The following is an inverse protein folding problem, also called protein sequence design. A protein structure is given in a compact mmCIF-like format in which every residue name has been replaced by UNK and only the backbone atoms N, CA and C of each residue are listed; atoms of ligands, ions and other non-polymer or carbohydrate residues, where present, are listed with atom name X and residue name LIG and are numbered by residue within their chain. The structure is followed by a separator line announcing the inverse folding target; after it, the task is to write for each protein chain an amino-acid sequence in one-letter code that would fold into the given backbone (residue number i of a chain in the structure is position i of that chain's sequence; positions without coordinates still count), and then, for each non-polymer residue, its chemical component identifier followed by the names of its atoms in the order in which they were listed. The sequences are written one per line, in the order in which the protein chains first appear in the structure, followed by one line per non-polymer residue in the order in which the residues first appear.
data_IF_326261368073
#
_entry.id   IF_326261368073
#
_cell.length_a   1.000
_cell.length_b   1.000
_cell.length_c   1.000
_cell.angle_alpha   90.00
_cell.angle_beta   90.00
_cell.angle_gamma   90.00
#
_symmetry.space_group_name_H-M   'P 1'
#
loop_
_entity.id
_entity.type
_entity.pdbx_description
1 polymer ?
#
# COMPACT_ATOMS: atom_id res chain seq x y z
N UNK A 1 7.58 3.74 -0.85
CA UNK A 1 6.32 2.95 -1.42
C UNK A 1 5.12 3.07 -0.77
N UNK A 2 4.01 4.01 -1.08
CA UNK A 2 2.84 3.97 0.26
C UNK A 2 2.56 2.88 1.32
N UNK A 3 2.89 1.72 0.81
CA UNK A 3 2.19 0.41 1.24
C UNK A 3 2.87 -0.06 2.50
N UNK A 4 4.10 0.26 2.61
CA UNK A 4 5.42 -0.01 3.46
C UNK A 4 5.47 1.00 4.52
N UNK A 5 4.74 2.19 4.81
CA UNK A 5 4.56 3.77 5.58
C UNK A 5 3.87 3.03 7.16
N UNK A 6 2.67 2.48 6.91
CA UNK A 6 2.19 2.03 7.87
C UNK A 6 2.99 1.25 8.77
N UNK A 7 3.56 -0.22 8.03
CA UNK A 7 4.64 -1.21 8.62
C UNK A 7 5.82 -0.46 8.92
N UNK A 8 6.32 0.30 8.39
CA UNK A 8 7.25 0.77 8.93
C UNK A 8 7.00 2.16 10.60
N UNK A 9 5.81 2.73 10.04
CA UNK A 9 6.00 2.96 11.64
C UNK A 9 6.08 2.27 12.93
N UNK A 10 5.18 1.13 12.72
CA UNK A 10 4.98 0.14 13.65
C UNK A 10 6.47 -0.71 13.98
N UNK A 11 7.08 -0.95 13.00
CA UNK A 11 7.95 -1.82 13.23
C UNK A 11 8.86 -1.70 13.09
N UNK A 12 9.71 -0.60 12.77
CA UNK A 12 11.09 -0.50 11.66
C UNK A 12 11.54 0.89 12.44
N UNK A 13 10.81 2.26 12.57
CA UNK A 13 11.42 3.22 13.27
C UNK A 13 11.17 3.27 14.71
N UNK A 14 12.21 2.70 15.23
CA UNK A 14 12.79 2.26 16.70
C UNK A 14 13.40 3.62 17.22
N UNK A 15 13.52 4.37 18.48
CA UNK A 15 13.79 5.47 18.92
C UNK A 15 15.58 5.73 18.55
N UNK A 16 16.43 4.24 18.63
CA UNK A 16 17.68 4.55 18.40
C UNK A 16 17.45 5.15 16.95
N UNK A 17 16.81 4.27 16.07
CA UNK A 17 16.87 4.14 14.37
C UNK A 17 16.79 5.77 13.83
N UNK A 18 15.92 6.24 14.72
CA UNK A 18 15.50 7.68 14.61
C UNK A 18 16.37 8.88 14.97
N UNK A 19 16.86 8.89 16.08
CA UNK A 19 18.21 9.40 16.81
C UNK A 19 19.07 9.71 15.44
N UNK A 20 19.68 8.48 15.40
CA UNK A 20 20.92 7.89 14.10
C UNK A 20 20.41 9.04 12.89
N UNK A 21 18.97 9.03 12.22
CA UNK A 21 19.04 9.56 10.87
C UNK A 21 19.03 10.29 10.97
N UNK A 22 18.24 11.15 12.01
CA UNK A 22 18.66 12.60 12.03
C UNK A 22 19.79 13.17 12.46
N UNK A 23 20.80 12.36 13.31
CA UNK A 23 22.08 12.79 13.90
C UNK A 23 21.95 13.90 15.02
N UNK A 24 20.58 13.66 15.86
CA UNK A 24 20.67 13.89 17.13
C UNK A 24 20.51 13.89 18.55
N UNK A 25 21.39 14.22 19.45
CA UNK A 25 21.57 13.64 20.37
C UNK A 25 20.28 13.46 21.19
N UNK A 26 19.46 14.36 21.02
CA UNK A 26 18.06 14.17 21.89
C UNK A 26 17.16 14.57 21.14
N UNK A 27 15.38 13.76 21.19
CA UNK A 27 14.49 13.98 20.43
C UNK A 27 13.09 13.73 21.26
N UNK A 28 12.51 14.62 22.01
CA UNK A 28 11.50 14.07 23.13
C UNK A 28 10.35 13.38 22.44
N UNK A 29 11.09 12.30 21.86
CA UNK A 29 10.50 10.92 22.02
C UNK A 29 9.34 10.52 23.04
N UNK A 30 8.28 9.65 22.55
CA UNK A 30 8.05 8.43 23.87
C UNK A 30 8.96 7.41 24.33
N UNK A 31 8.56 6.75 25.48
CA UNK A 31 9.48 6.26 26.08
C UNK A 31 9.79 4.68 25.24
N UNK A 32 8.60 4.39 24.55
CA UNK A 32 8.43 2.90 23.83
C UNK A 32 9.51 2.57 23.08
N UNK A 33 9.84 2.04 22.78
CA UNK A 33 10.89 1.21 21.80
C UNK A 33 10.60 1.62 20.47
N UNK A 34 9.69 1.72 19.69
CA UNK A 34 8.47 2.18 18.79
C UNK A 34 7.70 2.73 19.21
N UNK A 35 7.80 4.81 18.91
CA UNK A 35 7.20 5.48 19.10
C UNK A 35 5.90 5.77 18.31
N UNK A 36 5.94 5.14 17.33
CA UNK A 36 4.69 5.55 16.63
C UNK A 36 3.77 3.87 16.77
N UNK A 37 4.21 3.67 16.90
CA UNK A 37 3.43 2.01 17.33
C UNK A 37 2.33 2.03 17.59
N UNK A 38 2.30 2.71 18.78
CA UNK A 38 0.99 2.70 19.72
C UNK A 38 -0.15 3.52 19.04
N UNK A 39 0.44 4.86 18.16
CA UNK A 39 -0.51 5.55 17.73
C UNK A 39 -0.79 5.69 16.33
N UNK A 40 -0.34 4.55 15.84
CA UNK A 40 -0.81 4.43 14.32
C UNK A 40 -1.74 3.26 14.03
N UNK A 41 -2.56 3.55 13.75
CA UNK A 41 -4.26 2.96 13.38
C UNK A 41 -4.57 2.32 11.65
N UNK A 42 -3.94 1.21 11.62
CA UNK A 42 -5.47 1.02 10.33
C UNK A 42 -6.87 1.28 10.28
N UNK A 43 -7.29 1.85 9.33
CA UNK A 43 -8.94 2.56 9.48
C UNK A 43 -9.25 1.63 8.27
N UNK A 44 -10.80 1.32 8.30
CA UNK A 44 -11.41 0.63 7.30
C UNK A 44 -11.83 1.67 6.42
N UNK A 45 -11.69 1.54 4.74
CA UNK A 45 -11.65 2.42 3.73
C UNK A 45 -10.64 3.80 4.09
N UNK A 46 -11.05 4.69 3.37
CA UNK A 46 -10.03 6.26 3.44
C UNK A 46 -9.68 6.83 5.04
N UNK A 47 -8.09 7.06 5.18
CA UNK A 47 -8.20 7.98 6.33
C UNK A 47 -8.70 9.18 6.59
N UNK A 48 -8.99 9.57 5.66
CA UNK A 48 -9.70 10.97 5.73
C UNK A 48 -11.28 10.94 6.55
N UNK A 49 -12.00 9.91 6.68
CA UNK A 49 -13.44 10.14 6.77
C UNK A 49 -12.92 9.68 8.75
N UNK A 50 -12.19 9.05 8.80
CA UNK A 50 -11.48 8.52 10.46
C UNK A 50 -11.07 10.02 11.15
N UNK A 51 -9.77 10.40 9.60
CA UNK A 51 -8.84 11.76 10.55
C UNK A 51 -9.88 12.50 11.10
N UNK A 52 -11.49 12.83 9.80
CA UNK A 52 -12.30 13.93 10.24
C UNK A 52 -12.81 13.50 11.36
N UNK A 53 -13.84 12.31 11.81
CA UNK A 53 -14.59 12.00 12.64
C UNK A 53 -13.68 11.98 13.92
N UNK A 54 -12.69 11.97 13.74
CA UNK A 54 -11.62 12.09 15.06
C UNK A 54 -11.64 13.74 15.50
N UNK A 55 -11.32 14.20 14.29
CA UNK A 55 -11.34 15.89 14.28
C UNK A 55 -12.79 16.44 15.18
N UNK A 56 -14.01 16.19 14.76
CA UNK A 56 -15.07 16.77 14.78
C UNK A 56 -15.15 16.18 16.47
N UNK A 57 -14.65 14.87 17.09
CA UNK A 57 -15.10 14.77 18.54
C UNK A 57 -14.33 15.70 19.21
N UNK A 58 -12.93 15.56 18.78
CA UNK A 58 -12.16 16.44 19.68
C UNK A 58 -11.57 17.36 19.72
N UNK A 59 -11.73 18.09 18.43
CA UNK A 59 -11.55 19.59 17.72
C UNK A 59 -10.04 19.77 17.53
N UNK A 60 -9.30 18.81 17.55
CA UNK A 60 -8.16 18.10 16.76
C UNK A 60 -7.96 18.82 15.27
N UNK A 61 -7.06 19.01 15.07
CA UNK A 61 -6.14 19.33 13.60
C UNK A 61 -5.71 18.26 12.64
N UNK A 62 -6.26 18.29 11.63
CA UNK A 62 -5.68 16.80 10.97
C UNK A 62 -4.39 17.69 9.70
N UNK A 63 -3.33 16.80 9.57
CA UNK A 63 -2.30 17.33 9.27
C UNK A 63 -2.29 16.15 8.08
N UNK A 64 -2.97 17.03 6.44
CA UNK A 64 -2.72 16.82 5.34
C UNK A 64 -2.16 17.80 4.47
N UNK A 65 -1.74 17.52 3.06
CA UNK A 65 -2.39 17.97 1.95
C UNK A 65 -3.40 17.69 1.14
N UNK A 66 -4.03 17.05 1.71
CA UNK A 66 -5.35 16.69 0.94
C UNK A 66 -6.37 17.36 1.25
N UNK A 67 -7.09 18.45 -0.23
CA UNK A 67 -7.57 19.93 0.45
C UNK A 67 -9.07 19.51 0.63
N UNK A 68 -9.46 18.36 0.04
CA UNK A 68 -11.14 17.61 0.04
C UNK A 68 -11.08 17.33 1.31
N UNK A 69 -10.28 16.84 2.59
CA UNK A 69 -10.60 17.24 3.87
C UNK A 69 -11.10 18.38 4.58
N UNK A 70 -11.45 19.26 3.79
CA UNK A 70 -11.83 20.61 4.26
C UNK A 70 -13.76 20.43 3.54
N UNK A 71 -13.72 20.00 2.95
CA UNK A 71 -15.57 19.20 2.48
C UNK A 71 -16.20 18.32 4.02
N UNK A 72 -15.68 17.86 5.06
CA UNK A 72 -15.73 16.69 5.57
C UNK A 72 -15.96 17.56 6.91
N UNK A 73 -17.12 17.10 7.72
CA UNK A 73 -17.71 17.78 8.87
C UNK A 73 -16.74 17.55 10.04
N UNK A 74 -15.38 18.51 10.24
CA UNK A 74 -14.62 18.62 11.55
C UNK A 74 -15.10 19.04 12.25
N UNK A 75 -16.95 19.62 12.69
CA UNK A 75 -17.22 19.98 13.98
C UNK A 75 -16.46 21.47 13.80
N UNK A 76 -16.92 21.98 15.10
CA UNK A 76 -16.79 23.71 15.25
C UNK A 76 -15.70 24.43 15.70
N UNK A 77 -14.61 23.00 15.79
CA UNK A 77 -13.38 23.18 16.26
C UNK A 77 -11.88 22.81 15.61
N UNK A 78 -12.57 21.44 15.07
CA UNK A 78 -11.67 20.82 14.13
C UNK A 78 -11.26 21.30 13.02
N UNK A 79 -9.99 21.50 12.33
CA UNK A 79 -9.05 22.08 11.79
C UNK A 79 -8.20 21.25 10.55
N UNK A 80 -7.87 21.61 9.15
CA UNK A 80 -6.66 21.18 8.30
C UNK A 80 -5.88 21.92 8.52
N UNK A 81 -4.47 21.17 8.59
CA UNK A 81 -3.12 21.72 8.97
C UNK A 81 -2.58 21.38 7.35
N UNK A 82 -2.00 22.33 6.72
CA UNK A 82 -1.44 22.02 5.09
C UNK A 82 0.09 21.07 5.49
N UNK A 83 0.03 20.24 5.10
CA UNK A 83 1.51 19.37 5.30
C UNK A 83 2.68 20.88 4.70
N UNK A 84 2.58 20.90 3.12
CA UNK A 84 3.32 21.72 2.46
C UNK A 84 3.70 23.59 2.94
N UNK A 85 2.57 23.45 4.05
CA UNK A 85 3.02 24.89 4.41
C UNK A 85 3.99 24.86 5.65
N UNK A 86 3.93 23.42 6.66
CA UNK A 86 5.12 23.79 7.68
C UNK A 86 6.42 23.96 7.78
N UNK A 87 6.93 25.29 8.16
CA UNK A 87 8.58 25.41 8.13
C UNK A 87 8.78 25.52 9.28
N UNK A 88 9.81 25.48 9.45
CA UNK A 88 11.01 25.84 10.68
C UNK A 88 11.27 27.35 10.77
N UNK A 89 11.12 28.33 11.47
CA UNK A 89 11.86 29.46 11.26
C UNK A 89 12.97 29.42 12.38
N UNK A 90 13.93 29.30 11.47
CA UNK A 90 15.48 29.49 11.88
C UNK A 90 15.64 31.16 11.76
N UNK A 91 16.62 31.48 12.90
CA UNK A 91 17.32 33.26 12.73
C UNK A 91 16.05 34.32 13.15
N UNK A 92 15.23 33.85 13.55
CA UNK A 92 14.70 35.54 14.49
C UNK A 92 15.43 35.92 15.65
N UNK A 93 15.77 37.11 15.31
CA UNK A 93 16.96 37.48 16.72
C UNK A 93 16.01 37.66 17.53
N UNK A 94 16.01 36.46 18.59
CA UNK A 94 15.57 36.67 20.04
C UNK A 94 14.60 35.52 20.68
N UNK A 95 14.45 34.75 19.42
CA UNK A 95 14.25 33.12 19.37
C UNK A 95 15.04 32.34 20.03
N UNK A 96 14.78 31.72 21.69
CA UNK A 96 15.52 30.88 21.97
C UNK A 96 15.47 29.44 21.74
N UNK A 97 14.17 28.87 21.40
CA UNK A 97 14.06 27.70 20.67
C UNK A 97 13.28 28.18 19.13
N UNK A 98 13.36 26.67 18.14
CA UNK A 98 13.42 27.09 16.37
C UNK A 98 11.64 26.36 17.12
N UNK A 99 10.62 27.74 16.24
CA UNK A 99 9.24 27.43 16.21
C UNK A 99 9.19 27.28 14.59
N UNK A 100 8.59 25.77 14.80
CA UNK A 100 7.21 25.52 13.83
C UNK A 100 5.86 25.98 13.45
N UNK A 101 5.94 26.74 12.18
CA UNK A 101 4.57 27.49 12.12
C UNK A 101 4.19 26.33 10.67
N UNK A 102 2.95 26.60 10.43
CA UNK A 102 1.62 26.47 9.65
C UNK A 102 0.61 26.90 9.28
N UNK A 103 0.24 26.59 8.02
CA UNK A 103 -1.11 27.28 7.50
C UNK A 103 -2.28 26.29 8.14
N UNK A 104 -3.22 26.83 9.35
CA UNK A 104 -4.55 26.34 9.57
C UNK A 104 -5.53 26.88 9.06
N UNK A 105 -6.41 26.20 8.59
CA UNK A 105 -7.85 25.95 8.07
C UNK A 105 -8.89 25.73 9.24
N UNK A 106 -9.73 26.55 9.61
CA UNK A 106 -11.32 26.40 9.89
C UNK A 106 -11.97 26.41 9.09
N UNK A 107 -12.69 24.94 8.84
CA UNK A 107 -13.82 25.50 7.83
C UNK A 107 -14.77 26.23 8.30
N UNK A 108 -15.52 26.17 9.34
CA UNK A 108 -16.50 26.99 10.08
C UNK A 108 -15.91 28.69 10.05
N UNK A 109 -14.42 28.60 9.92
CA UNK A 109 -14.27 30.05 9.96
C UNK A 109 -13.84 31.14 8.47
N UNK A 110 -13.77 29.92 7.51
CA UNK A 110 -13.43 29.79 6.46
C UNK A 110 -14.52 30.23 6.19
N UNK A 111 -15.88 29.54 5.67
CA UNK A 111 -16.94 29.55 5.37
C UNK A 111 -17.47 31.39 5.84
N UNK A 112 -17.10 31.99 6.89
CA UNK A 112 -17.92 33.06 7.86
C UNK A 112 -16.75 33.59 7.05
N UNK A 113 -16.25 33.84 6.93
CA UNK A 113 -15.15 35.10 6.58
C UNK A 113 -15.12 35.22 5.09
N UNK A 114 -15.42 34.25 4.49
CA UNK A 114 -15.78 34.48 3.01
C UNK A 114 -17.37 34.82 2.33
N UNK A 115 -17.82 34.73 3.31
CA UNK A 115 -19.49 34.83 3.87
C UNK A 115 -20.23 33.96 2.81
N UNK A 116 -20.16 32.80 2.44
CA UNK A 116 -20.72 31.44 2.27
C UNK A 116 -21.37 30.31 3.32
N UNK A 117 -22.42 29.65 2.51
CA UNK A 117 -23.09 29.18 3.56
C UNK A 117 -22.36 27.86 4.50
N UNK A 118 -21.76 27.05 3.36
CA UNK A 118 -20.83 26.12 4.18
C UNK A 118 -19.61 25.84 3.41
N UNK A 119 -18.54 25.28 3.79
CA UNK A 119 -17.15 24.76 3.13
C UNK A 119 -17.61 23.43 1.61
N UNK A 120 -19.02 22.61 2.07
CA UNK A 120 -19.22 21.71 1.09
C UNK A 120 -19.97 22.08 0.13
N UNK A 121 -20.99 23.21 0.32
CA UNK A 121 -21.45 23.76 -0.88
C UNK A 121 -20.32 24.74 -1.83
N UNK A 122 -19.80 25.28 -0.75
CA UNK A 122 -18.42 25.86 -2.23
C UNK A 122 -17.76 25.01 -3.04
N UNK A 123 -17.29 23.60 -2.08
CA UNK A 123 -16.51 22.58 -3.04
C UNK A 123 -17.90 22.20 -4.33
N UNK A 124 -19.33 21.73 -4.19
CA UNK A 124 -19.58 21.33 -4.93
C UNK A 124 -20.07 22.26 -6.31
N UNK A 125 -20.07 23.59 -5.49
CA UNK A 125 -20.09 24.68 -6.88
C UNK A 125 -18.89 24.59 -7.62
N UNK A 126 -17.85 24.57 -7.14
CA UNK A 126 -15.92 24.04 -8.02
C UNK A 126 -16.37 23.16 -8.89
N UNK A 127 -16.45 22.20 -8.26
CA UNK A 127 -17.12 20.72 -8.92
C UNK A 127 -17.74 21.12 -10.42
N UNK A 128 -19.05 21.55 -10.03
CA UNK A 128 -19.78 22.19 -11.12
C UNK A 128 -19.27 22.54 -12.20
N UNK A 129 -18.01 23.81 -12.25
CA UNK A 129 -17.86 24.63 -13.03
C UNK A 129 -16.67 25.13 -13.01
N UNK A 130 -15.50 24.14 -12.67
CA UNK A 130 -13.52 24.28 -12.19
C UNK A 130 -13.01 25.52 -13.06
N UNK A 131 -14.45 26.59 -14.04
CA UNK A 131 -13.03 27.21 -14.97
C UNK A 131 -13.87 28.55 -14.65
N UNK A 132 -14.81 28.84 -13.57
CA UNK A 132 -15.14 29.86 -13.09
C UNK A 132 -14.26 30.73 -11.91
N UNK A 133 -14.47 31.98 -12.04
CA UNK A 133 -13.75 32.83 -10.94
C UNK A 133 -14.04 32.45 -9.44
N UNK A 134 -13.06 32.89 -8.61
CA UNK A 134 -13.13 32.48 -7.38
C UNK A 134 -14.55 33.22 -6.28
N UNK A 135 -14.46 34.98 -7.24
CA UNK A 135 -15.55 35.56 -7.03
C UNK A 135 -17.11 34.90 -7.07
N UNK A 136 -17.33 34.58 -8.02
CA UNK A 136 -18.42 33.84 -8.59
C UNK A 136 -18.59 32.64 -8.01
N UNK A 137 -17.72 32.17 -7.81
CA UNK A 137 -18.30 30.42 -7.12
C UNK A 137 -18.31 30.82 -5.59
N UNK A 138 -17.91 31.69 -4.59
CA UNK A 138 -18.43 32.67 -3.16
C UNK A 138 -19.45 33.38 -3.74
N UNK A 139 -19.82 34.08 -4.81
CA UNK A 139 -21.44 34.53 -5.30
C UNK A 139 -22.80 32.99 -5.24
N UNK A 140 -22.19 31.87 -5.89
CA UNK A 140 -23.17 30.91 -5.98
C UNK A 140 -23.19 29.99 -4.27
N UNK A 141 -22.39 30.21 -4.05
CA UNK A 141 -22.20 29.30 -2.80
C UNK A 141 -22.86 30.17 -0.91
N UNK A 142 -23.68 31.52 -1.79
CA UNK A 142 -24.14 32.13 -0.25
C UNK A 142 -25.65 31.75 -0.77
N UNK A 143 -26.25 31.50 -1.39
CA UNK A 143 -27.54 30.68 -1.50
C UNK A 143 -27.62 29.99 -0.33
N UNK A 144 -28.68 30.41 0.64
CA UNK A 144 -28.74 29.60 1.36
C UNK A 144 -30.58 29.23 1.45
N UNK A 145 -31.30 29.28 0.07
CA UNK A 145 -32.95 28.60 -0.77
C UNK A 145 -33.23 27.60 0.28
N UNK A 146 -31.97 26.37 0.27
CA UNK A 146 -32.10 25.27 0.55
C UNK A 146 -32.05 24.39 -0.80
N UNK A 147 -32.34 25.14 -2.19
CA UNK A 147 -32.44 24.72 -3.22
C UNK A 147 -31.38 23.64 -3.57
N UNK A 148 -30.33 23.68 -3.99
CA UNK A 148 -29.13 22.96 -4.16
C UNK A 148 -29.05 21.51 -3.01
N UNK A 149 -29.34 21.59 -2.05
CA UNK A 149 -28.70 20.77 -0.58
C UNK A 149 -30.01 19.82 -1.35
N UNK A 150 -31.29 20.15 -1.66
CA UNK A 150 -31.92 19.09 -2.08
C UNK A 150 -32.60 18.40 -3.42
N UNK A 151 -31.21 18.95 -4.42
CA UNK A 151 -30.94 18.34 -5.78
C UNK A 151 -30.35 17.33 -5.51
N UNK A 152 -30.37 15.87 -6.41
CA UNK A 152 -29.85 14.84 -6.76
C UNK A 152 -28.55 14.65 -6.40
N UNK A 153 -27.94 15.71 -7.19
CA UNK A 153 -26.49 15.85 -7.64
C UNK A 153 -25.66 16.74 -6.42
N UNK A 154 -26.31 17.07 -5.53
CA UNK A 154 -25.82 17.28 -4.24
C UNK A 154 -25.13 16.50 -3.30
N UNK A 155 -26.76 15.74 -3.50
CA UNK A 155 -26.54 14.69 -2.32
C UNK A 155 -26.07 13.43 -2.56
N UNK A 156 -25.77 13.31 -4.14
CA UNK A 156 -24.90 12.20 -4.61
C UNK A 156 -23.12 13.00 -4.52
N UNK A 157 -23.32 13.94 -4.35
CA UNK A 157 -21.53 14.66 -3.80
C UNK A 157 -21.07 14.70 -2.63
N UNK A 158 -22.19 14.82 -1.49
CA UNK A 158 -22.36 14.96 -0.37
C UNK A 158 -22.16 13.80 0.36
N UNK A 159 -22.65 12.75 -0.49
CA UNK A 159 -22.29 10.74 0.28
C UNK A 159 -21.14 10.47 0.28
N UNK A 160 -19.91 11.06 -0.51
CA UNK A 160 -18.61 10.53 -0.53
C UNK A 160 -18.53 11.86 0.75
N UNK A 161 -18.85 12.53 1.35
CA UNK A 161 -17.71 12.67 2.98
C UNK A 161 -18.51 12.59 3.56
N UNK A 162 -19.03 11.83 3.93
CA UNK A 162 -20.41 11.37 5.23
C UNK A 162 -20.21 10.44 5.60
N UNK A 163 -19.63 9.79 6.96
CA UNK A 163 -19.23 8.83 7.53
C UNK A 163 -20.62 7.86 7.46
N UNK A 164 -20.32 6.51 7.07
CA UNK A 164 -20.89 5.50 7.30
C UNK A 164 -20.94 4.90 8.73
N UNK A 165 -22.27 4.83 9.22
CA UNK A 165 -22.32 4.24 10.45
C UNK A 165 -21.12 2.85 11.20
N UNK A 166 -20.19 2.94 11.88
CA UNK A 166 -19.11 2.19 11.92
C UNK A 166 -19.60 1.08 12.61
N UNK A 167 -20.08 0.04 12.19
CA UNK A 167 -20.71 -1.56 12.98
C UNK A 167 -19.23 -2.57 13.32
N UNK A 168 -17.45 -1.72 13.51
CA UNK A 168 -16.49 -2.56 12.85
C UNK A 168 -16.17 -3.05 14.38
N UNK A 169 -16.28 -2.48 15.58
CA UNK A 169 -14.92 -2.95 16.28
C UNK A 169 -14.63 -3.99 16.52
N UNK A 170 -15.05 -5.32 16.51
CA UNK A 170 -14.83 -6.53 16.55
C UNK A 170 -13.62 -7.83 15.62
N UNK A 171 -13.04 -6.92 14.77
CA UNK A 171 -12.83 -7.61 12.97
C UNK A 171 -11.61 -6.60 13.01
N UNK A 172 -11.30 -5.32 13.94
CA UNK A 172 -10.11 -4.29 13.49
C UNK A 172 -8.81 -4.95 13.76
N UNK A 173 -8.39 -6.00 15.15
CA UNK A 173 -7.50 -7.02 15.42
C UNK A 173 -6.62 -6.94 14.30
N UNK A 174 -7.52 -7.93 13.18
CA UNK A 174 -6.81 -8.92 12.37
C UNK A 174 -6.56 -7.93 11.15
N UNK A 175 -6.98 -6.65 11.13
CA UNK A 175 -6.02 -5.85 10.24
C UNK A 175 -5.05 -4.86 10.58
N UNK A 176 -4.66 -4.82 11.94
CA UNK A 176 -3.52 -3.81 12.50
C UNK A 176 -2.68 -4.37 12.13
N UNK A 177 -2.02 -5.46 11.44
CA UNK A 177 -0.81 -5.79 10.74
C UNK A 177 -0.64 -6.05 9.22
N UNK A 178 -1.94 -5.72 8.33
CA UNK A 178 -2.28 -6.02 6.84
C UNK A 178 -1.34 -3.95 6.26
N UNK A 179 -1.29 -4.37 5.05
CA UNK A 179 -0.92 -3.14 4.43
C UNK A 179 -2.30 -2.73 4.08
N UNK A 180 -2.18 -1.82 3.07
CA UNK A 180 -3.88 -1.03 3.13
C UNK A 180 -4.60 -1.52 2.07
N UNK A 181 -3.69 -1.84 0.52
CA UNK A 181 -4.41 -3.40 0.10
C UNK A 181 -5.04 -4.35 0.28
N UNK A 182 -3.64 -4.62 1.59
CA UNK A 182 -4.44 -6.02 1.78
C UNK A 182 -6.13 -5.80 2.74
N UNK A 183 -5.95 -4.45 3.56
CA UNK A 183 -6.87 -4.24 4.34
C UNK A 183 -7.91 -3.68 3.70
N UNK A 184 -7.92 -3.43 2.49
CA UNK A 184 -9.24 -2.89 1.92
C UNK A 184 -10.08 -3.98 1.22
N UNK A 185 -8.98 -4.99 0.56
CA UNK A 185 -9.73 -6.34 0.32
C UNK A 185 -10.52 -6.94 1.78
N UNK A 186 -9.94 -7.11 2.24
CA UNK A 186 -10.17 -7.95 3.47
C UNK A 186 -11.41 -7.06 4.09
N UNK A 187 -11.70 -5.52 4.02
CA UNK A 187 -13.05 -5.18 4.07
C UNK A 187 -14.30 -5.25 2.88
N UNK A 188 -13.74 -5.27 1.98
CA UNK A 188 -14.74 -5.56 0.70
C UNK A 188 -15.33 -6.66 1.10
N UNK A 189 -14.81 -8.17 1.66
CA UNK A 189 -15.08 -9.57 2.49
C UNK A 189 -16.38 -9.02 3.45
N UNK A 190 -15.98 -8.26 4.37
CA UNK A 190 -16.26 -8.31 5.86
C UNK A 190 -17.49 -7.46 5.40
N UNK A 191 -17.67 -6.53 4.92
CA UNK A 191 -18.64 -5.76 4.48
C UNK A 191 -18.90 -5.30 3.21
N UNK A 192 -19.22 -5.93 2.45
CA UNK A 192 -19.35 -6.08 0.88
C UNK A 192 -20.46 -4.38 0.28
N UNK A 193 -21.34 -4.13 1.40
CA UNK A 193 -22.70 -3.06 1.44
C UNK A 193 -21.82 -1.84 1.31
N UNK A 194 -20.58 -1.78 1.47
CA UNK A 194 -20.28 -0.48 2.14
C UNK A 194 -18.58 -0.18 1.07
N UNK A 195 -17.77 -1.49 1.65
CA UNK A 195 -16.47 -1.19 0.64
C UNK A 195 -16.80 -1.54 -1.05
N UNK A 196 -17.66 -2.27 -1.53
CA UNK A 196 -17.78 -3.21 -2.41
C UNK A 196 -18.39 -2.55 -3.48
N UNK A 197 -17.97 -1.28 -4.59
CA UNK A 197 -18.55 -0.92 -6.00
C UNK A 197 -18.84 -1.51 -6.84
N UNK A 198 -18.22 -2.57 -6.88
CA UNK A 198 -18.60 -3.55 -7.79
C UNK A 198 -19.22 -4.68 -7.41
N UNK A 199 -19.47 -5.90 -8.47
CA UNK A 199 -20.60 -7.55 -7.94
C UNK A 199 -19.25 -7.95 -7.54
N UNK A 200 -17.64 -7.80 -8.12
CA UNK A 200 -17.09 -9.08 -7.58
C UNK A 200 -15.44 -7.85 -6.78
N UNK A 201 -14.85 -8.47 -5.56
CA UNK A 201 -14.02 -7.76 -5.43
C UNK A 201 -13.14 -7.07 -6.24
N UNK A 202 -12.10 -6.22 -5.78
CA UNK A 202 -10.86 -5.94 -6.46
C UNK A 202 -9.92 -5.30 -5.91
N UNK A 203 -8.62 -5.63 -6.53
CA UNK A 203 -7.54 -5.27 -5.42
C UNK A 203 -6.41 -4.16 -6.55
N UNK A 204 -6.41 -3.11 -6.16
CA UNK A 204 -5.08 -2.16 -7.03
C UNK A 204 -3.90 -2.09 -6.36
N UNK A 205 -3.21 -3.26 -7.68
CA UNK A 205 -1.89 -2.99 -7.36
C UNK A 205 -1.08 -2.11 -7.63
N UNK A 206 0.33 -2.05 -7.16
CA UNK A 206 0.99 -0.73 -6.69
C UNK A 206 1.73 -0.55 -8.19
N UNK A 207 1.63 0.44 -8.37
CA UNK A 207 3.08 1.23 -9.77
C UNK A 207 4.03 0.75 -9.96
N UNK A 208 4.11 -0.49 -10.47
CA UNK A 208 5.67 -0.79 -10.81
C UNK A 208 6.53 -0.07 -11.69
N UNK A 209 8.11 -0.17 -12.01
CA UNK A 209 8.59 0.60 -12.77
C UNK A 209 9.02 -0.76 -13.86
N UNK A 210 8.12 -0.55 -14.46
CA UNK A 210 8.46 -1.91 -15.75
C UNK A 210 8.40 -0.97 -17.21
N UNK A 211 8.77 -2.20 -18.05
CA UNK A 211 8.33 -2.14 -19.42
C UNK A 211 7.34 -2.01 -20.19
N UNK A 212 6.76 -1.07 -20.07
CA UNK A 212 5.45 -1.10 -20.70
C UNK A 212 4.90 -1.90 -22.16
N UNK A 213 6.01 -2.20 -22.78
CA UNK A 213 6.46 -3.10 -23.99
C UNK A 213 5.53 -4.17 -24.01
N UNK A 214 6.38 -4.79 -22.62
CA UNK A 214 6.85 -6.05 -21.98
C UNK A 214 4.74 -6.54 -21.52
N UNK A 215 4.58 -7.67 -21.29
CA UNK A 215 3.88 -8.65 -20.64
C UNK A 215 3.86 -7.67 -19.16
N UNK A 216 2.54 -7.41 -18.14
CA UNK A 216 3.24 -6.66 -16.58
C UNK A 216 4.02 -7.70 -16.21
N UNK A 217 4.76 -7.61 -15.28
CA UNK A 217 5.23 -7.72 -14.05
C UNK A 217 5.03 -8.82 -13.28
N UNK A 218 3.44 -7.84 -12.76
CA UNK A 218 2.32 -8.15 -11.58
C UNK A 218 2.32 -9.98 -12.42
N UNK A 219 2.04 -10.59 -13.64
CA UNK A 219 1.83 -11.65 -13.74
C UNK A 219 2.84 -12.56 -12.72
N UNK A 220 3.92 -12.41 -12.73
CA UNK A 220 5.08 -13.11 -12.11
C UNK A 220 4.53 -13.67 -10.17
N UNK A 221 3.78 -12.72 -9.60
CA UNK A 221 3.25 -13.86 -8.59
C UNK A 221 2.15 -13.34 -8.61
N UNK A 222 0.97 -14.15 -10.06
CA UNK A 222 -0.03 -14.11 -9.64
C UNK A 222 -0.42 -15.53 -9.23
N UNK A 223 0.21 -16.06 -8.96
CA UNK A 223 -0.34 -17.37 -8.52
C UNK A 223 -0.23 -17.29 -7.49
N UNK A 224 0.68 -16.82 -5.88
CA UNK A 224 0.76 -16.62 -4.62
C UNK A 224 -0.37 -15.97 -4.48
N UNK A 225 -0.67 -14.56 -4.80
CA UNK A 225 -2.26 -13.73 -5.28
C UNK A 225 -3.25 -14.57 -5.51
N UNK A 226 -3.82 -15.61 -6.40
CA UNK A 226 -4.53 -16.49 -6.54
C UNK A 226 -4.88 -17.25 -5.73
N UNK A 227 -3.83 -18.03 -4.81
CA UNK A 227 -3.71 -19.17 -3.45
C UNK A 227 -4.02 -17.98 -2.35
N UNK A 228 -4.11 -17.22 -2.23
CA UNK A 228 -4.43 -15.49 -0.80
C UNK A 228 -5.98 -15.35 -1.42
N UNK A 229 -6.04 -15.16 -2.20
CA UNK A 229 -7.69 -14.51 -2.53
C UNK A 229 -8.46 -15.92 -2.07
N UNK A 230 -8.06 -17.01 -2.76
CA UNK A 230 -9.26 -18.21 -2.38
C UNK A 230 -9.09 -18.68 -1.27
N UNK A 231 -7.94 -18.38 -0.41
CA UNK A 231 -7.70 -18.62 1.23
C UNK A 231 -9.08 -17.60 1.65
N UNK A 232 -9.04 -16.41 1.38
CA UNK A 232 -9.74 -15.59 2.09
C UNK A 232 -11.36 -15.91 1.72
N UNK A 233 -11.60 -16.10 0.56
CA UNK A 233 -12.99 -16.84 0.14
C UNK A 233 -13.54 -17.68 0.38
N UNK A 234 -12.45 -18.37 0.71
CA UNK A 234 -12.93 -19.77 1.55
C UNK A 234 -13.01 -19.65 3.22
N UNK A 235 -12.31 -18.54 3.68
CA UNK A 235 -12.24 -18.77 5.29
C UNK A 235 -13.77 -18.20 5.76
N UNK A 236 -15.00 -18.03 4.87
CA UNK A 236 -16.07 -17.08 4.87
C UNK A 236 -17.30 -18.41 4.73
N UNK A 237 -18.35 -17.89 6.12
CA UNK A 237 -19.08 -18.57 6.40
C UNK A 237 -20.27 -19.03 5.65
N UNK A 238 -20.58 -17.17 4.80
CA UNK A 238 -21.67 -16.89 4.44
C UNK A 238 -21.50 -17.12 2.75
N UNK A 239 -22.57 -17.73 1.87
CA UNK A 239 -22.72 -17.48 0.51
C UNK A 239 -23.15 -16.50 0.11
N UNK A 240 -23.12 -15.39 -1.02
CA UNK A 240 -22.75 -16.26 -2.23
C UNK A 240 -20.77 -16.21 -2.04
N UNK A 241 -20.07 -17.36 -2.25
CA UNK A 241 -18.87 -17.63 -2.56
C UNK A 241 -18.45 -17.02 -3.99
N UNK A 242 -17.26 -16.22 -3.97
CA UNK A 242 -17.17 -15.02 -5.15
C UNK A 242 -15.89 -16.54 -5.91
N UNK A 243 -16.19 -15.74 -7.09
CA UNK A 243 -16.08 -17.04 -8.46
C UNK A 243 -13.88 -16.25 -8.80
N UNK A 244 -14.42 -15.09 -9.14
CA UNK A 244 -12.69 -13.99 -8.82
C UNK A 244 -12.52 -12.77 -8.37
N UNK A 245 -11.25 -12.62 -7.78
CA UNK A 245 -10.95 -11.01 -7.73
C UNK A 245 -10.36 -10.11 -9.11
N UNK A 246 -10.92 -9.35 -9.05
CA UNK A 246 -10.66 -8.27 -10.03
C UNK A 246 -9.61 -7.49 -9.86
N UNK A 247 -8.23 -7.72 -10.66
CA UNK A 247 -6.90 -6.85 -10.29
C UNK A 247 -6.57 -5.80 -10.96
N UNK A 248 -6.49 -4.32 -10.43
CA UNK A 248 -6.48 -3.64 -11.52
C UNK A 248 -4.98 -3.47 -11.58
N UNK A 249 -4.09 -3.53 -13.00
CA UNK A 249 -3.34 -3.49 -13.18
C UNK A 249 -2.66 -2.52 -14.40
N UNK A 250 -1.68 -2.04 -14.38
CA UNK A 250 -1.20 -1.04 -15.76
C UNK A 250 -1.02 -2.33 -16.99
N UNK A 251 -1.35 -2.05 -18.07
CA UNK A 251 -1.65 -2.56 -19.16
C UNK A 251 -0.47 -1.79 -20.72
N UNK A 252 0.45 -1.33 -20.79
CA UNK A 252 0.75 -0.22 -21.93
C UNK A 252 0.45 1.15 -21.04
N UNK A 253 -0.31 1.80 -21.60
CA UNK A 253 -0.55 3.30 -21.24
C UNK A 253 -1.63 3.37 -20.72
N UNK A 254 -2.38 2.23 -20.12
CA UNK A 254 -4.04 1.93 -19.72
C UNK A 254 -3.88 1.33 -18.04
N UNK A 255 -5.35 1.82 -17.41
CA UNK A 255 -4.85 0.71 -16.28
C UNK A 255 -6.22 -0.32 -16.43
N UNK A 256 -6.15 -1.49 -16.14
CA UNK A 256 -7.07 -2.55 -16.46
C UNK A 256 -7.24 -3.35 -15.82
N UNK A 257 -8.62 -4.03 -15.96
CA UNK A 257 -9.12 -4.61 -14.50
C UNK A 257 -8.77 -6.80 -15.17
N UNK A 258 -7.96 -7.16 -14.61
CA UNK A 258 -7.56 -8.44 -14.62
C UNK A 258 -8.47 -9.66 -13.98
N UNK A 259 -8.95 -10.83 -14.10
CA UNK A 259 -9.47 -11.31 -13.92
C UNK A 259 -8.56 -12.67 -13.04
N UNK A 260 -8.57 -12.73 -11.44
CA UNK A 260 -8.01 -13.92 -11.00
C UNK A 260 -9.17 -14.65 -10.27
N UNK A 261 -9.22 -16.18 -11.12
CA UNK A 261 -10.03 -17.00 -10.65
C UNK A 261 -9.55 -17.77 -9.45
N UNK A 262 -10.79 -17.94 -8.46
CA UNK A 262 -10.49 -18.52 -7.01
C UNK A 262 -10.94 -19.67 -7.16
N UNK A 263 -9.95 -20.47 -6.77
CA UNK A 263 -9.92 -21.94 -6.24
C UNK A 263 -10.33 -22.65 -5.69
N UNK A 264 -10.98 -23.98 -5.86
CA UNK A 264 -11.71 -24.63 -4.34
C UNK A 264 -11.20 -24.77 -3.36
N UNK A 265 -11.27 -25.46 -2.57
CA UNK A 265 -10.50 -25.81 -1.19
C UNK A 265 -9.51 -26.90 -1.84
N UNK A 266 -10.02 -28.25 -2.38
CA UNK A 266 -9.12 -28.65 -2.84
C UNK A 266 -7.22 -28.39 -4.37
N UNK A 267 -8.42 -28.34 -4.74
CA UNK A 267 -7.15 -26.51 -5.43
C UNK A 267 -6.41 -25.71 -5.05
N UNK A 268 -6.75 -25.13 -3.76
CA UNK A 268 -6.09 -24.42 -2.75
C UNK A 268 -5.09 -25.60 -2.32
N UNK A 269 -5.71 -26.07 -1.66
CA UNK A 269 -4.56 -27.17 -0.70
C UNK A 269 -3.63 -27.91 -2.00
N UNK A 270 -3.32 -28.16 -3.07
CA UNK A 270 -2.84 -28.63 -4.00
C UNK A 270 -1.30 -27.32 -4.23
N UNK A 271 -2.13 -26.42 -4.38
CA UNK A 271 -1.72 -25.00 -5.09
C UNK A 271 -0.38 -24.69 -3.56
N UNK A 272 -0.88 -24.37 -2.21
CA UNK A 272 0.14 -24.66 -1.08
C UNK A 272 1.18 -25.48 -0.99
N UNK A 273 0.73 -26.60 -1.74
CA UNK A 273 1.90 -28.01 -1.46
C UNK A 273 3.24 -27.43 -2.80
N UNK A 274 2.37 -26.94 -4.06
CA UNK A 274 3.49 -26.91 -4.98
C UNK A 274 4.41 -25.66 -4.19
N UNK A 275 3.78 -24.47 -3.37
CA UNK A 275 4.85 -23.20 -3.02
C UNK A 275 5.73 -23.85 -1.87
N UNK A 276 4.77 -24.90 -1.25
CA UNK A 276 6.01 -25.52 -0.34
C UNK A 276 7.08 -26.53 -0.69
N UNK A 277 6.80 -27.09 -1.69
CA UNK A 277 8.05 -27.77 -2.48
C UNK A 277 8.68 -26.59 -3.24
N UNK A 278 8.35 -25.64 -3.92
CA UNK A 278 9.20 -24.61 -4.41
C UNK A 278 10.33 -24.08 -3.40
N UNK A 279 9.59 -23.52 -2.44
CA UNK A 279 10.02 -23.21 -1.03
C UNK A 279 11.40 -24.04 -0.26
N UNK A 280 10.85 -25.71 -0.21
CA UNK A 280 11.85 -26.04 0.19
C UNK A 280 13.20 -26.58 -0.85
N UNK A 281 12.69 -26.63 -2.10
CA UNK A 281 13.95 -26.83 -3.01
C UNK A 281 14.90 -25.77 -2.78
N UNK A 282 14.23 -24.18 -2.95
CA UNK A 282 15.03 -23.12 -2.66
C UNK A 282 15.58 -22.86 -1.08
N UNK A 283 15.14 -23.29 -0.60
CA UNK A 283 15.53 -23.27 0.98
C UNK A 283 16.97 -24.34 0.88
N UNK A 284 17.41 -25.63 0.38
CA UNK A 284 17.91 -26.53 0.05
C UNK A 284 19.35 -25.52 -0.70
N UNK A 285 19.01 -24.86 -1.56
CA UNK A 285 20.08 -23.86 -2.49
C UNK A 285 20.14 -23.27 -2.08
N UNK A 286 19.52 -22.19 -1.47
CA UNK A 286 19.96 -20.46 -0.88
C UNK A 286 19.51 -19.99 0.21
N UNK A 287 19.74 -20.97 1.29
CA UNK A 287 19.28 -21.35 2.58
C UNK A 287 20.16 -20.84 3.05
N UNK A 288 21.44 -20.84 2.92
CA UNK A 288 22.83 -20.80 3.76
C UNK A 288 22.98 -19.02 3.57
N UNK A 289 22.13 -18.43 2.72
CA UNK A 289 21.85 -16.99 2.50
C UNK A 289 21.39 -15.71 3.26
N UNK A 290 21.91 -14.71 3.62
CA UNK A 290 20.46 -13.86 4.78
C UNK A 290 19.46 -14.10 3.96
N UNK A 291 18.07 -13.66 4.66
CA UNK A 291 17.02 -13.35 4.54
C UNK A 291 16.68 -12.65 3.14
N UNK A 292 17.40 -11.60 3.01
CA UNK A 292 16.83 -10.12 1.68
C UNK A 292 17.59 -11.39 0.71
N UNK A 293 18.80 -11.49 0.83
CA UNK A 293 19.28 -12.46 -0.61
C UNK A 293 18.58 -14.14 -0.87
N UNK A 294 18.08 -14.18 0.10
CA UNK A 294 17.21 -15.65 0.06
C UNK A 294 16.48 -15.60 -0.98
N UNK A 295 15.39 -13.93 -0.58
CA UNK A 295 14.10 -13.65 -1.20
C UNK A 295 13.73 -13.28 -2.55
N UNK A 296 15.54 -12.08 -2.41
CA UNK A 296 15.63 -11.89 -4.13
C UNK A 296 16.16 -13.10 -5.11
N UNK A 297 16.84 -14.08 -4.69
CA UNK A 297 16.82 -15.48 -5.12
C UNK A 297 16.18 -16.70 -5.89
N UNK A 298 14.92 -16.37 -4.54
CA UNK A 298 13.39 -17.38 -4.65
C UNK A 298 12.94 -16.71 -5.98
N UNK A 299 12.59 -14.63 -6.02
CA UNK A 299 11.92 -14.81 -7.16
C UNK A 299 12.53 -14.54 -8.17
N UNK A 300 13.69 -14.49 -8.86
CA UNK A 300 14.85 -14.66 -9.69
C UNK A 300 14.28 -16.27 -9.82
N UNK A 301 14.36 -16.96 -9.10
CA UNK A 301 14.19 -18.34 -9.85
C UNK A 301 12.46 -18.59 -10.29
N UNK A 302 11.99 -18.21 -9.32
CA UNK A 302 10.39 -18.28 -10.28
C UNK A 302 9.96 -17.58 -11.86
N UNK A 303 11.14 -16.00 -11.57
CA UNK A 303 10.97 -15.34 -13.05
C UNK A 303 11.87 -16.85 -13.79
N UNK A 304 12.62 -17.26 -13.87
CA UNK A 304 13.35 -18.03 -14.84
C UNK A 304 12.94 -18.79 -14.88
N UNK A 305 12.21 -20.13 -14.43
CA UNK A 305 11.20 -21.04 -14.30
C UNK A 305 9.86 -21.00 -15.15
N UNK A 306 9.17 -19.52 -15.17
CA UNK A 306 7.89 -19.54 -15.50
C UNK A 306 8.02 -19.86 -16.91
N UNK A 307 7.09 -20.74 -17.37
CA UNK A 307 7.38 -21.47 -18.62
C UNK A 307 6.65 -20.89 -19.92
N UNK A 308 5.82 -19.77 -19.51
CA UNK A 308 5.36 -18.53 -20.24
C UNK A 308 5.77 -17.34 -20.37
N UNK A 309 6.83 -17.11 -19.97
CA UNK A 309 8.03 -16.27 -20.26
C UNK A 309 8.25 -16.06 -21.41
N UNK A 310 7.69 -15.75 -22.52
CA UNK A 310 8.27 -15.68 -24.14
C UNK A 310 9.48 -14.93 -24.40
N UNK A 311 9.78 -14.29 -23.83
CA UNK A 311 11.75 -12.68 -23.51
C UNK A 311 12.20 -13.83 -23.13
N UNK A 312 13.28 -13.74 -24.17
CA UNK A 312 15.00 -14.04 -23.83
C UNK A 312 15.15 -14.00 -22.10
N UNK A 313 15.45 -15.25 -21.18
CA UNK A 313 15.58 -15.46 -19.97
C UNK A 313 16.82 -14.57 -19.85
N UNK A 314 17.59 -13.90 -19.30
CA UNK A 314 18.91 -13.65 -19.20
C UNK A 314 19.56 -14.65 -18.83
N UNK A 315 20.56 -15.40 -19.08
CA UNK A 315 21.65 -16.50 -18.95
C UNK A 315 22.30 -15.64 -17.85
N UNK A 316 22.95 -17.31 -17.48
CA UNK A 316 24.13 -16.39 -15.84
C UNK A 316 24.99 -15.67 -15.52
N UNK A 317 25.28 -14.65 -17.19
CA UNK A 317 26.28 -14.30 -17.10
C UNK A 317 26.32 -12.59 -16.82
N UNK A 318 24.28 -12.44 -17.67
CA UNK A 318 23.31 -11.12 -17.35
C UNK A 318 23.57 -11.13 -15.65
N UNK A 319 22.50 -12.54 -15.47
CA UNK A 319 22.06 -12.36 -13.97
C UNK A 319 23.12 -12.25 -13.17
N UNK A 320 24.03 -12.58 -13.22
CA UNK A 320 25.73 -11.96 -12.42
C UNK A 320 26.26 -10.72 -12.22
N UNK A 321 26.02 -10.40 -13.61
CA UNK A 321 26.13 -8.82 -13.36
C UNK A 321 24.94 -8.00 -13.15
N UNK A 322 23.14 -8.13 -13.19
CA UNK A 322 22.48 -7.45 -12.77
C UNK A 322 22.76 -7.77 -11.14
N UNK A 323 22.86 -8.13 -10.58
CA UNK A 323 23.06 -8.80 -9.11
C UNK A 323 24.26 -7.70 -8.36
N UNK A 324 24.89 -8.38 -9.68
CA UNK A 324 26.77 -7.78 -8.76
C UNK A 324 26.43 -5.97 -9.05
N UNK A 325 26.09 -5.41 -10.51
CA UNK A 325 26.30 -4.19 -10.60
C UNK A 325 25.08 -3.49 -10.99
N UNK A 326 23.65 -3.70 -10.66
CA UNK A 326 22.42 -3.27 -11.00
C UNK A 326 21.55 -3.51 -12.48
N UNK A 327 22.44 -4.05 -13.32
CA UNK A 327 22.73 -3.90 -15.04
C UNK A 327 23.04 -5.28 -15.50
N UNK A 328 22.57 -5.78 -16.42
CA UNK A 328 23.03 -7.29 -16.96
C UNK A 328 24.09 -7.04 -18.12
N UNK A 329 23.52 -5.39 -19.02
CA UNK A 329 24.40 -5.10 -20.08
C UNK A 329 25.49 -4.05 -19.70
N UNK A 330 26.17 -2.96 -20.86
CA UNK A 330 26.94 -2.05 -20.26
C UNK A 330 26.36 -0.81 -19.44
N UNK A 331 24.88 -0.44 -19.79
CA UNK A 331 24.18 0.66 -19.01
C UNK A 331 22.94 -0.37 -18.33
N UNK A 332 22.35 0.73 -18.16
CA UNK A 332 20.89 0.30 -17.40
C UNK A 332 20.01 0.17 -18.32
N UNK A 333 19.23 -0.70 -18.97
CA UNK A 333 18.37 -0.41 -20.08
C UNK A 333 16.80 -1.18 -19.41
N UNK A 334 16.17 -1.05 -20.63
CA UNK A 334 14.50 -1.50 -19.82
C UNK A 334 14.28 -2.81 -19.23
N UNK A 335 15.04 -3.35 -20.38
CA UNK A 335 15.16 -4.91 -19.68
C UNK A 335 15.70 -5.34 -18.63
N UNK A 336 16.66 -4.57 -17.32
CA UNK A 336 16.89 -4.39 -16.08
C UNK A 336 15.55 -3.63 -15.13
N UNK A 337 15.11 -2.46 -15.72
CA UNK A 337 13.68 -2.08 -15.40
C UNK A 337 12.88 -2.91 -15.05
N UNK A 338 12.31 -4.07 -16.07
CA UNK A 338 11.35 -4.65 -16.01
C UNK A 338 12.04 -6.19 -15.29
N UNK A 339 13.19 -6.89 -14.87
CA UNK A 339 13.39 -7.27 -14.37
C UNK A 339 13.60 -7.33 -12.93
N UNK A 340 13.49 -6.10 -12.67
CA UNK A 340 13.22 -5.65 -11.19
C UNK A 340 12.06 -5.14 -10.87
N UNK A 341 11.22 -5.19 -11.60
CA UNK A 341 9.74 -5.09 -11.82
C UNK A 341 8.86 -6.46 -11.11
N UNK A 342 9.59 -7.57 -11.92
CA UNK A 342 9.06 -9.09 -11.78
C UNK A 342 9.64 -9.25 -10.27
N UNK A 343 10.86 -8.82 -10.41
CA UNK A 343 11.53 -9.74 -8.59
C UNK A 343 10.55 -9.01 -7.94
N UNK A 344 10.01 -7.76 -7.85
CA UNK A 344 9.19 -6.85 -6.74
C UNK A 344 7.64 -7.19 -6.92
N UNK A 345 7.36 -7.65 -8.22
CA UNK A 345 5.94 -8.37 -8.15
C UNK A 345 6.10 -9.75 -7.16
N UNK A 346 6.64 -10.44 -7.59
CA UNK A 346 7.07 -11.89 -6.72
C UNK A 346 6.75 -11.71 -5.55
N UNK A 347 8.34 -10.95 -4.92
CA UNK A 347 8.01 -10.41 -3.37
C UNK A 347 6.84 -9.67 -3.14
N UNK A 348 6.16 -8.93 -3.52
CA UNK A 348 4.83 -8.35 -3.24
C UNK A 348 3.88 -9.47 -2.89
N UNK A 349 4.18 -10.34 -3.87
CA UNK A 349 2.36 -11.59 -3.87
C UNK A 349 2.81 -12.45 -2.62
N UNK A 350 3.86 -12.39 -2.83
CA UNK A 350 4.23 -13.61 -1.39
C UNK A 350 3.95 -12.73 0.19
N UNK A 351 4.07 -11.52 -0.09
CA UNK A 351 3.69 -10.56 1.08
C UNK A 351 2.03 -10.73 1.41
N UNK A 352 1.33 -10.24 0.44
CA UNK A 352 -0.28 -10.37 -0.16
C UNK A 352 -0.57 -11.85 0.77
N UNK A 353 0.18 -12.98 -0.15
CA UNK A 353 -0.36 -13.76 0.32
C UNK A 353 0.68 -14.58 1.74
N UNK A 354 1.59 -14.12 2.80
CA UNK A 354 1.35 -13.92 4.31
C UNK A 354 0.42 -13.15 4.81
N UNK A 355 0.22 -12.36 4.66
CA UNK A 355 -1.04 -11.41 5.29
C UNK A 355 -2.77 -11.97 4.94
N UNK A 356 -2.99 -12.86 4.30
CA UNK A 356 -3.62 -13.35 4.07
C UNK A 356 -3.99 -14.84 4.83
N UNK A 357 -2.75 -15.26 4.54
CA UNK A 357 -2.92 -16.63 5.78
C UNK A 357 -2.82 -16.41 6.75
N UNK A 358 -2.33 -14.84 7.23
CA UNK A 358 -2.15 -14.98 9.09
C UNK A 358 -3.39 -14.64 9.03
N UNK A 359 -4.53 -13.64 8.53
CA UNK A 359 -5.86 -13.32 9.08
C UNK A 359 -6.97 -14.62 8.71
N UNK A 360 -6.31 -15.26 7.81
CA UNK A 360 -7.37 -16.67 7.71
C UNK A 360 -7.38 -17.70 8.76
N UNK A 361 -6.04 -17.93 9.35
CA UNK A 361 -5.61 -18.61 10.55
C UNK A 361 -6.52 -19.45 11.02
N UNK A 362 -7.10 -18.32 12.01
CA UNK A 362 -7.89 -18.71 12.87
C UNK A 362 -9.18 -19.12 12.61
N UNK A 363 -9.66 -19.20 11.52
CA UNK A 363 -10.95 -19.74 10.74
C UNK A 363 -10.98 -20.74 9.56
N UNK A 364 -10.02 -21.27 9.18
CA UNK A 364 -9.22 -22.22 8.48
C UNK A 364 -7.72 -23.01 8.72
N UNK A 365 -8.18 -24.12 9.56
CA UNK A 365 -6.70 -25.22 9.82
C UNK A 365 -6.21 -25.48 8.38
N UNK A 366 -5.07 -24.63 8.25
CA UNK A 366 -4.16 -25.34 7.25
C UNK A 366 -2.52 -25.98 7.72
N UNK A 367 -2.63 -27.25 7.05
CA UNK A 367 -0.89 -27.49 7.67
C UNK A 367 0.36 -26.78 7.45
N UNK A 368 0.21 -25.49 6.54
CA UNK A 368 0.98 -24.64 6.33
C UNK A 368 1.36 -23.38 6.92
N UNK A 369 0.86 -23.53 8.53
CA UNK A 369 0.66 -22.62 9.22
C UNK A 369 2.37 -22.02 8.97
N UNK A 370 3.03 -20.67 8.98
CA UNK A 370 4.13 -20.38 8.84
C UNK A 370 5.01 -20.74 7.58
N UNK A 371 4.44 -21.11 6.59
CA UNK A 371 5.62 -21.33 5.26
C UNK A 371 6.28 -19.93 4.56
N UNK A 372 5.87 -19.09 5.30
CA UNK A 372 6.50 -17.40 5.22
C UNK A 372 6.39 -16.72 6.48
N UNK A 373 6.88 -17.33 6.91
CA UNK A 373 7.16 -16.49 8.72
C UNK A 373 8.56 -16.04 8.28
N UNK A 374 9.18 -16.50 7.66
CA UNK A 374 10.67 -16.31 7.57
C UNK A 374 10.74 -15.08 6.72
N UNK A 375 9.52 -14.67 5.97
CA UNK A 375 9.49 -13.59 4.90
C UNK A 375 9.51 -12.16 4.92
N UNK A 376 10.66 -11.31 5.13
CA UNK A 376 10.84 -9.69 5.43
C UNK A 376 9.65 -9.34 5.23
N UNK A 377 10.28 -8.09 6.52
CA UNK A 377 8.86 -6.67 5.92
C UNK A 377 9.32 -6.24 4.64
N UNK A 378 8.20 -5.55 4.62
CA UNK A 378 8.12 -4.71 2.84
C UNK A 378 9.08 -3.79 2.76
N UNK A 379 9.57 -3.25 3.81
CA UNK A 379 10.57 -2.08 3.35
C UNK A 379 12.34 -2.99 2.36
N UNK A 380 12.22 -4.13 3.06
CA UNK A 380 13.32 -5.29 2.89
C UNK A 380 12.97 -5.65 1.90
N UNK A 381 11.86 -6.09 1.25
CA UNK A 381 11.11 -7.02 0.02
C UNK A 381 11.38 -6.01 -1.09
N UNK A 382 10.76 -4.54 -0.77
CA UNK A 382 11.07 -3.82 -2.10
C UNK A 382 12.44 -3.29 -1.77
N UNK A 383 13.28 -4.07 -2.11
CA UNK A 383 14.89 -3.08 -2.11
C UNK A 383 14.48 -2.05 -3.95
N UNK A 384 15.61 -1.28 -3.13
CA UNK A 384 16.40 -0.62 -4.65
C UNK A 384 17.30 -1.48 -5.22
N UNK A 385 17.32 -1.53 -6.36
CA UNK A 385 18.75 -2.11 -7.47
C UNK A 385 19.97 -1.81 -6.49
N UNK A 386 20.17 -0.50 -6.21
CA UNK A 386 21.52 -0.40 -5.18
C UNK A 386 21.64 -0.97 -4.33
N UNK A 387 20.42 -1.32 -3.26
CA UNK A 387 20.24 -2.13 -2.10
C UNK A 387 20.52 -3.89 -2.44
N UNK A 388 20.18 -4.11 -3.59
CA UNK A 388 20.22 -5.18 -4.03
C UNK A 388 21.68 -5.88 -4.07
N UNK A 389 22.75 -4.61 -5.03
CA UNK A 389 23.98 -4.67 -5.29
C UNK A 389 24.52 -4.79 -4.24
N UNK A 390 24.48 -4.26 -3.30
CA UNK A 390 24.77 -3.91 -1.59
C UNK A 390 25.23 -5.37 -1.38
N UNK A 391 24.14 -6.14 -1.38
CA UNK A 391 23.82 -7.28 -1.04
C UNK A 391 25.06 -8.26 -0.98
N UNK A 392 24.73 -8.09 -2.78
CA UNK A 392 25.15 -9.10 -3.82
C UNK A 392 26.92 -8.59 -3.64
N UNK A 393 27.52 -7.44 -2.98
CA UNK A 393 28.67 -7.02 -3.40
C UNK A 393 30.01 -8.00 -2.54
N UNK A 394 29.55 -9.30 -1.69
CA UNK A 394 30.46 -10.02 -1.21
C UNK A 394 31.08 -10.66 -2.28
N UNK A 395 32.23 -11.12 -2.33
CA UNK A 395 33.20 -11.90 -3.39
C UNK A 395 32.85 -13.06 -3.44
N UNK A 396 32.38 -12.95 -4.67
CA UNK A 396 31.50 -14.18 -5.58
C UNK A 396 30.51 -14.74 -4.83
N UNK A 397 29.51 -13.92 -4.25
CA UNK A 397 28.16 -14.10 -4.06
C UNK A 397 27.57 -14.44 -5.31
N UNK A 398 27.25 -13.32 -5.93
CA UNK A 398 26.15 -13.28 -7.38
C UNK A 398 26.74 -14.40 -8.10
N UNK A 399 28.25 -14.60 -8.08
CA UNK A 399 28.64 -16.22 -9.41
C UNK A 399 27.78 -17.11 -8.63
N UNK A 400 28.16 -17.35 -7.69
CA UNK A 400 27.77 -18.67 -7.29
C UNK A 400 26.33 -19.48 -6.93
N UNK A 401 25.71 -18.14 -7.09
CA UNK A 401 24.14 -18.10 -6.35
C UNK A 401 23.46 -18.26 -8.12
N UNK A 402 23.92 -17.92 -8.44
CA UNK A 402 23.76 -17.83 -10.25
C UNK A 402 24.07 -19.42 -10.57
N UNK A 403 25.22 -19.55 -10.64
CA UNK A 403 25.97 -20.88 -10.91
C UNK A 403 24.51 -22.21 -10.33
N UNK A 404 24.53 -21.91 -9.02
CA UNK A 404 23.27 -22.93 -8.68
C UNK A 404 22.08 -22.80 -8.96
N UNK A 405 21.56 -21.45 -9.68
CA UNK A 405 20.34 -21.31 -9.72
C UNK A 405 19.99 -22.49 -11.54
N UNK A 406 21.10 -22.54 -12.59
CA UNK A 406 21.50 -22.54 -13.79
C UNK A 406 21.60 -24.02 -13.30
N UNK A 407 22.83 -24.76 -12.60
CA UNK A 407 22.75 -26.10 -12.27
C UNK A 407 21.64 -27.37 -12.06
N UNK A 408 20.91 -26.28 -11.15
CA UNK A 408 19.46 -27.09 -10.80
C UNK A 408 18.41 -27.17 -11.95
N UNK A 409 18.55 -26.14 -12.79
CA UNK A 409 16.91 -25.68 -13.56
C UNK A 409 17.03 -26.06 -14.74
N UNK A 410 18.28 -25.48 -15.06
CA UNK A 410 18.77 -26.14 -16.68
C UNK A 410 19.24 -27.35 -17.18
#
# INVERSE_FOLDING_TARGET
MVSAVFEDLRSRWTKQLILMTFQRSEIPLAEAEFPWAGITVMVPGEADIECARIAKLTGSAVLTNDSDLLVHDLGPHGAVVLLNSVHMLQDAPGLIEPEIRGLRLHPTELANRLGFVNVPRFAYELTQDPHQSFVELVRRSKDNSGTVERSSGYIEFIREYQPDEPTVANNMRSVQTCDPRVSELFWQYEQPDIYRCAEQPHMYLGILHEDHSRRCAWEQGRFYRAIGYSLLNLSRSAPPKISCVHEFVRRGGRIVAEQVSLGSTNMTASDLNILQERLDLARTIFGHHTQSVFWVLFALFEIHCDPSNTTATPNAVHLERFLSKGFMGKRTEWADIHLMAQIQAVLYSLRILKQLVEITAEKISFQHHGILADLPPLHLLMMSRYEIVKCFSVNQLARNSVGQLFETYD
#
